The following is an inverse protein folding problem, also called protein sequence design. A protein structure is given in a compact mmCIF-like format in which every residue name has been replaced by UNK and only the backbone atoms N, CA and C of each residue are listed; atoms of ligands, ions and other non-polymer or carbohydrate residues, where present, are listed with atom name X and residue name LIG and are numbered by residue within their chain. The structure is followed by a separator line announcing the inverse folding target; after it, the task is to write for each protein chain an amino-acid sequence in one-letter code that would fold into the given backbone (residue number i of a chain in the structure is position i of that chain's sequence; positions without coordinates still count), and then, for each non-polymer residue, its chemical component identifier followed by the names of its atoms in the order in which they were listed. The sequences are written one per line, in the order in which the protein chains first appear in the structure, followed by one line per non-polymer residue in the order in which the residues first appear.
data_IF_696775214118
#
_entry.id   IF_696775214118
#
_cell.length_a   1.000
_cell.length_b   1.000
_cell.length_c   1.000
_cell.angle_alpha   90.00
_cell.angle_beta   90.00
_cell.angle_gamma   90.00
#
_symmetry.space_group_name_H-M   'P 1'
#
loop_
_entity.id
_entity.type
_entity.pdbx_description
1 polymer ?
#
# COMPACT_ATOMS: atom_id res chain seq x y z
N UNK A 1 4.93 11.45 -4.85
CA UNK A 1 4.28 12.46 -4.15
C UNK A 1 2.58 12.05 -4.31
N UNK A 2 1.89 11.89 -2.90
CA UNK A 2 0.14 11.38 -3.61
C UNK A 2 -0.54 12.56 -3.37
N UNK A 3 -1.69 12.16 -3.95
CA UNK A 3 -2.69 13.19 -4.12
C UNK A 3 -3.56 13.51 -2.76
N UNK A 4 -4.34 14.31 -2.46
CA UNK A 4 -5.51 14.37 -1.94
C UNK A 4 -5.58 13.36 -1.50
N UNK A 5 -6.21 12.04 -1.87
CA UNK A 5 -6.98 11.01 -1.19
C UNK A 5 -5.96 9.90 -0.93
N UNK A 6 -4.71 9.75 -0.73
CA UNK A 6 -3.36 9.06 -0.96
C UNK A 6 -2.69 8.30 -1.60
N UNK A 7 -3.64 8.51 -2.60
CA UNK A 7 -3.33 7.81 -3.62
C UNK A 7 -1.88 8.03 -5.16
N UNK A 8 -0.92 7.42 -5.82
CA UNK A 8 -0.06 8.06 -6.29
C UNK A 8 -0.30 6.98 -7.45
N UNK A 9 0.66 7.92 -8.65
CA UNK A 9 -0.20 7.02 -10.21
C UNK A 9 1.67 7.59 -11.01
N UNK A 10 1.86 6.29 -10.99
CA UNK A 10 3.56 5.97 -12.03
C UNK A 10 2.82 5.70 -12.85
N UNK A 11 3.93 6.27 -14.14
CA UNK A 11 3.49 5.64 -15.70
C UNK A 11 4.75 4.80 -16.13
N UNK A 12 4.84 3.75 -16.39
CA UNK A 12 5.85 2.63 -16.83
C UNK A 12 5.74 2.36 -17.94
N UNK A 13 7.09 2.57 -18.87
CA UNK A 13 7.14 2.96 -20.13
C UNK A 13 7.13 1.60 -21.00
N UNK A 14 7.98 0.78 -20.50
CA UNK A 14 8.74 -0.39 -20.85
C UNK A 14 8.22 -1.67 -20.03
N UNK A 15 8.03 -2.82 -20.84
CA UNK A 15 7.89 -3.96 -20.10
C UNK A 15 9.29 -4.47 -19.39
N UNK A 16 9.17 -4.95 -17.71
CA UNK A 16 10.33 -5.43 -17.18
C UNK A 16 10.02 -6.22 -17.04
N UNK A 17 9.30 -7.73 -17.99
CA UNK A 17 9.12 -8.94 -17.45
C UNK A 17 9.52 -10.01 -16.57
N UNK A 18 10.92 -10.50 -16.01
CA UNK A 18 10.86 -10.94 -14.86
C UNK A 18 11.52 -10.45 -13.63
N UNK A 19 11.13 -9.16 -13.77
CA UNK A 19 11.87 -8.27 -13.02
C UNK A 19 10.70 -8.14 -11.60
N UNK A 20 11.82 -7.73 -10.21
CA UNK A 20 10.76 -8.10 -9.01
C UNK A 20 10.74 -6.31 -8.99
N UNK A 21 9.23 -5.97 -9.33
CA UNK A 21 9.54 -4.35 -9.13
C UNK A 21 8.35 -4.18 -7.75
N UNK A 22 8.54 -3.33 -7.26
CA UNK A 22 8.06 -2.71 -5.66
C UNK A 22 7.71 -1.45 -5.62
N UNK A 23 6.96 -1.39 -4.90
CA UNK A 23 6.54 0.31 -4.67
C UNK A 23 7.10 0.23 -2.87
N UNK A 24 8.13 1.47 -2.59
CA UNK A 24 8.09 1.25 -0.97
C UNK A 24 8.08 2.70 -0.46
N UNK A 25 7.91 2.42 0.80
CA UNK A 25 7.63 3.80 1.39
C UNK A 25 9.17 4.49 1.57
N UNK A 26 9.16 6.04 1.04
CA UNK A 26 10.55 6.29 1.69
C UNK A 26 10.37 7.64 2.55
N UNK A 27 9.44 8.38 2.75
CA UNK A 27 8.80 9.04 4.01
C UNK A 27 7.88 9.62 4.12
N UNK A 28 7.06 9.88 5.44
CA UNK A 28 5.80 10.63 5.78
C UNK A 28 6.28 12.23 6.02
N UNK A 29 4.79 12.91 5.11
CA UNK A 29 4.57 14.51 5.49
C UNK A 29 4.24 14.86 7.43
N UNK A 30 3.80 13.74 8.08
CA UNK A 30 3.04 13.75 9.36
C UNK A 30 3.84 12.80 10.09
N UNK A 31 4.21 13.92 10.92
CA UNK A 31 5.24 13.53 12.10
C UNK A 31 5.14 12.29 12.94
N UNK A 32 3.75 12.38 13.40
CA UNK A 32 3.26 11.05 14.13
C UNK A 32 2.65 10.35 13.55
N UNK A 33 3.29 10.14 12.14
CA UNK A 33 3.51 8.84 11.67
C UNK A 33 3.90 8.46 10.65
N UNK A 34 5.34 8.62 10.89
CA UNK A 34 6.60 8.57 10.02
C UNK A 34 7.33 7.32 10.11
N UNK A 35 6.70 6.55 11.06
CA UNK A 35 7.46 4.96 11.10
C UNK A 35 6.83 3.74 10.57
N UNK A 36 7.61 3.50 8.92
CA UNK A 36 6.76 2.21 7.96
C UNK A 36 6.21 1.20 9.13
N UNK A 37 5.19 1.07 8.91
CA UNK A 37 3.84 0.03 9.14
C UNK A 37 4.89 -1.65 9.11
N UNK A 38 5.54 -2.44 9.25
CA UNK A 38 5.98 -3.89 9.02
C UNK A 38 4.97 -4.58 8.37
N UNK A 39 5.20 -5.08 7.38
CA UNK A 39 4.53 -6.27 6.67
C UNK A 39 3.89 -5.24 5.94
N UNK A 40 3.65 -3.64 5.94
CA UNK A 40 3.08 -2.68 4.60
C UNK A 40 4.35 -1.71 4.40
N UNK A 41 5.30 -2.15 4.17
CA UNK A 41 6.86 -0.80 3.90
C UNK A 41 6.51 -1.07 2.58
N UNK A 42 6.16 -1.81 2.05
CA UNK A 42 6.86 -2.37 0.70
C UNK A 42 5.53 -3.36 -0.40
N UNK A 43 5.18 -3.17 -1.43
CA UNK A 43 4.27 -3.98 -2.37
C UNK A 43 5.07 -4.59 -3.75
N UNK A 44 4.69 -5.73 -3.99
CA UNK A 44 5.50 -5.94 -5.37
C UNK A 44 4.24 -5.70 -6.44
N UNK A 45 4.78 -5.72 -7.57
CA UNK A 45 3.91 -5.45 -8.68
C UNK A 45 4.63 -5.95 -9.94
N UNK A 46 3.75 -6.28 -10.31
CA UNK A 46 4.35 -7.27 -11.82
C UNK A 46 3.97 -6.10 -13.09
N UNK A 47 4.98 -6.21 -13.85
CA UNK A 47 4.89 -4.73 -15.16
C UNK A 47 5.47 -5.67 -16.33
N UNK A 48 5.37 -6.82 -16.61
CA UNK A 48 4.81 -7.59 -17.79
C UNK A 48 3.27 -7.74 -18.29
N UNK A 49 3.26 -7.46 -19.69
CA UNK A 49 1.91 -7.93 -20.27
C UNK A 49 1.72 -9.51 -20.93
N UNK A 50 3.05 -10.23 -20.49
CA UNK A 50 3.07 -11.56 -20.61
C UNK A 50 2.50 -12.91 -19.58
N UNK A 51 1.50 -12.03 -19.17
CA UNK A 51 1.12 -12.67 -17.61
C UNK A 51 -0.67 -13.11 -17.61
N UNK A 52 -1.37 -13.09 -18.72
CA UNK A 52 -2.33 -13.20 -19.06
C UNK A 52 -3.44 -11.84 -18.72
N UNK A 53 -2.96 -11.30 -18.08
CA UNK A 53 -4.00 -9.87 -17.70
C UNK A 53 -4.38 -8.96 -18.80
N UNK A 54 -5.60 -8.77 -19.13
CA UNK A 54 -6.34 -7.76 -20.43
C UNK A 54 -6.06 -6.64 -20.15
N UNK A 55 -5.66 -5.88 -19.12
CA UNK A 55 -5.06 -4.15 -18.31
C UNK A 55 -3.61 -4.03 -18.39
N UNK A 56 -3.12 -2.92 -18.40
CA UNK A 56 -1.55 -2.28 -18.52
C UNK A 56 -1.92 -1.50 -17.20
N UNK A 57 -3.18 -1.68 -16.54
CA UNK A 57 -2.97 -0.96 -14.78
C UNK A 57 -2.99 -2.23 -13.93
N UNK A 58 -1.46 -1.34 -13.04
CA UNK A 58 -1.25 -2.68 -11.53
C UNK A 58 -1.68 -1.73 -11.13
N UNK A 59 -2.57 -2.28 -9.59
CA UNK A 59 -2.77 -1.91 -8.40
C UNK A 59 -1.58 -2.55 -7.55
N UNK A 60 -1.09 -1.38 -6.62
CA UNK A 60 -0.19 -1.97 -5.62
C UNK A 60 -1.26 -2.18 -4.26
N UNK A 61 -0.91 -3.39 -3.46
CA UNK A 61 -1.36 -2.91 -1.86
C UNK A 61 -0.94 -1.86 -1.42
N UNK A 62 -1.82 -1.01 -0.46
CA UNK A 62 -1.49 0.06 0.37
C UNK A 62 -0.33 -0.09 1.00
N UNK A 63 -0.03 0.59 1.30
CA UNK A 63 1.21 1.18 2.30
C UNK A 63 1.21 1.83 3.37
N UNK A 64 1.54 1.77 4.12
CA UNK A 64 1.11 2.44 5.48
C UNK A 64 2.44 2.67 6.43
N UNK A 65 2.67 3.95 6.56
CA UNK A 65 2.75 4.27 8.42
C UNK A 65 2.02 4.33 9.27
N UNK A 66 2.58 3.82 10.47
CA UNK A 66 2.06 4.16 12.26
C UNK A 66 2.33 5.22 12.44
N UNK A 67 0.95 5.33 13.25
CA UNK A 67 0.82 6.50 13.96
C UNK A 67 1.41 6.18 15.52
N UNK A 68 2.39 7.33 16.23
CA UNK A 68 2.77 6.99 17.08
C UNK A 68 2.02 6.39 18.55
N UNK A 69 0.80 7.29 18.28
CA UNK A 69 -0.46 6.70 19.31
C UNK A 69 -1.76 5.78 18.70
N UNK A 70 -2.22 5.28 19.62
CA UNK A 70 -3.74 4.68 18.57
C UNK A 70 -4.30 5.55 18.43
N UNK A 71 -5.61 5.50 17.73
CA UNK A 71 -6.67 6.52 18.00
C UNK A 71 -7.62 5.77 18.37
N UNK A 72 -8.20 6.47 19.35
CA UNK A 72 -9.30 6.08 20.39
C UNK A 72 -10.50 5.18 20.01
N UNK A 73 -10.90 5.14 18.41
CA UNK A 73 -11.66 4.30 17.03
C UNK A 73 -10.76 3.23 17.07
N UNK A 74 -9.68 2.80 17.51
CA UNK A 74 -9.00 1.70 17.09
C UNK A 74 -9.43 0.23 18.00
N UNK A 75 -10.09 0.69 19.14
CA UNK A 75 -10.30 -0.47 19.82
C UNK A 75 -12.31 -0.67 19.69
N UNK A 76 -12.68 0.09 18.71
CA UNK A 76 -13.87 -0.28 18.61
C UNK A 76 -14.10 -0.83 17.05
N UNK A 77 -13.03 -0.64 16.18
CA UNK A 77 -12.89 -1.11 15.32
C UNK A 77 -12.65 -3.02 15.31
N UNK A 78 -11.43 -2.83 16.44
CA UNK A 78 -11.17 -4.49 16.36
C UNK A 78 -12.21 -5.31 17.20
N UNK A 79 -12.81 -4.93 17.80
CA UNK A 79 -14.46 -5.23 18.76
C UNK A 79 -15.21 -5.93 17.04
N UNK A 80 -15.34 -5.33 16.17
CA UNK A 80 -16.29 -5.49 14.51
C UNK A 80 -15.69 -6.73 14.41
N UNK A 81 -14.24 -6.62 14.13
CA UNK A 81 -13.51 -7.73 13.33
C UNK A 81 -14.02 -9.24 14.53
N UNK A 82 -14.27 -8.91 15.55
CA UNK A 82 -14.43 -10.38 17.06
C UNK A 82 -15.35 -10.65 17.18
N UNK A 83 -16.20 -10.12 16.34
CA UNK A 83 -18.00 -10.38 16.49
C UNK A 83 -18.51 -10.76 15.23
N UNK A 84 -17.66 -11.67 14.43
CA UNK A 84 -18.12 -11.85 13.27
C UNK A 84 -17.43 -13.63 13.22
N UNK A 85 -17.95 -14.16 14.59
CA UNK A 85 -18.33 -15.47 14.41
C UNK A 85 -19.68 -16.15 14.71
N UNK A 86 -20.30 -16.03 13.36
CA UNK A 86 -21.25 -16.57 13.17
C UNK A 86 -21.12 -17.85 12.56
#
# INVERSE_FOLDING_TARGET
MEDSSGAHKVSIADDHDDQLCESVLISSLQKDCALAMPGRERARVIFTNNNGINSNNRFANNLGFIKDEPLAACAQVLKLYEGDEV
#
